data_IF_052186938735
#
_entry.id   IF_052186938735
#
_cell.length_a   1.000
_cell.length_b   1.000
_cell.length_c   1.000
_cell.angle_alpha   90.00
_cell.angle_beta   90.00
_cell.angle_gamma   90.00
#
_symmetry.space_group_name_H-M   'P 1'
#
loop_
_entity.id
_entity.type
_entity.pdbx_description
1 polymer ?
#
# COMPACT_ATOMS: atom_id res chain seq x y z
N UNK A 1 -9.68 15.54 9.05
CA UNK A 1 -9.46 15.45 7.48
C UNK A 1 -10.38 16.24 7.39
N UNK A 2 -9.91 17.80 7.27
CA UNK A 2 -10.82 18.87 6.20
C UNK A 2 -11.40 18.69 5.01
N UNK A 3 -12.47 18.16 4.45
CA UNK A 3 -12.95 18.37 3.55
C UNK A 3 -12.30 19.02 2.40
N UNK A 4 -11.54 20.26 2.30
CA UNK A 4 -11.26 21.05 1.33
C UNK A 4 -9.88 19.92 0.99
N UNK A 5 -9.13 19.89 1.65
CA UNK A 5 -8.05 18.70 1.24
C UNK A 5 -8.30 17.49 0.38
N UNK A 6 -9.41 16.77 0.82
CA UNK A 6 -9.75 15.56 -0.29
C UNK A 6 -10.54 16.20 -1.41
N UNK A 7 -11.01 17.28 -1.78
CA UNK A 7 -11.55 17.81 -3.05
C UNK A 7 -10.45 19.03 -3.32
N UNK A 8 -9.75 19.12 -2.87
CA UNK A 8 -7.86 19.56 -4.19
C UNK A 8 -7.40 17.96 -4.45
N UNK A 9 -7.27 16.93 -3.91
CA UNK A 9 -6.40 15.86 -4.29
C UNK A 9 -7.71 14.71 -5.15
N UNK A 10 -8.59 15.41 -5.15
CA UNK A 10 -9.75 14.78 -5.75
C UNK A 10 -9.57 15.60 -6.93
N UNK A 11 -9.65 16.72 -7.38
CA UNK A 11 -9.45 17.70 -8.89
C UNK A 11 -8.36 17.42 -8.98
N UNK A 12 -7.29 17.37 -8.40
CA UNK A 12 -6.07 16.76 -9.57
C UNK A 12 -5.95 15.69 -9.88
N UNK A 13 -5.89 14.53 -9.09
CA UNK A 13 -6.30 13.02 -9.76
C UNK A 13 -7.24 13.19 -10.93
N UNK A 14 -8.76 13.91 -10.93
CA UNK A 14 -9.46 14.01 -11.90
C UNK A 14 -8.51 14.56 -13.27
N UNK A 15 -7.48 15.52 -12.80
CA UNK A 15 -7.22 16.10 -14.27
C UNK A 15 -6.41 16.09 -14.54
N UNK A 16 -5.51 14.73 -13.96
CA UNK A 16 -4.32 14.19 -14.47
C UNK A 16 -5.65 13.10 -15.51
N UNK A 17 -6.07 12.23 -14.83
CA UNK A 17 -6.70 11.49 -15.92
C UNK A 17 -7.69 12.33 -17.55
N UNK A 18 -8.16 13.71 -17.03
CA UNK A 18 -8.73 14.40 -17.68
C UNK A 18 -7.38 14.62 -19.27
N UNK A 19 -6.16 14.80 -18.89
CA UNK A 19 -5.09 14.98 -19.79
C UNK A 19 -4.55 13.71 -20.28
N UNK A 20 -4.76 12.32 -19.90
CA UNK A 20 -4.21 11.41 -20.06
C UNK A 20 -5.34 10.76 -21.09
N UNK A 21 -6.85 10.93 -20.92
CA UNK A 21 -7.81 9.97 -21.78
C UNK A 21 -8.90 10.53 -20.86
N UNK A 22 -9.80 11.40 -21.46
CA UNK A 22 -11.02 12.32 -21.38
C UNK A 22 -12.35 11.03 -21.48
N UNK A 23 -12.06 10.32 -22.14
CA UNK A 23 -13.41 9.05 -21.76
C UNK A 23 -13.38 8.54 -20.76
N UNK A 24 -12.20 8.66 -20.25
CA UNK A 24 -12.46 8.11 -18.71
C UNK A 24 -13.11 8.84 -17.86
N UNK A 25 -13.45 9.77 -17.79
CA UNK A 25 -14.02 11.34 -17.13
C UNK A 25 -15.60 11.05 -17.62
N UNK A 26 -15.86 10.92 -19.12
CA UNK A 26 -16.76 10.72 -19.71
C UNK A 26 -17.91 9.29 -18.57
N UNK A 27 -17.16 8.30 -18.49
CA UNK A 27 -17.73 7.16 -17.92
C UNK A 27 -17.77 7.27 -16.99
N UNK A 28 -17.04 8.05 -15.86
CA UNK A 28 -17.28 8.48 -14.23
C UNK A 28 -18.63 9.48 -14.00
N UNK A 29 -18.46 10.25 -15.37
CA UNK A 29 -19.75 11.34 -15.20
C UNK A 29 -21.13 10.60 -15.39
N UNK A 30 -21.15 9.87 -16.41
CA UNK A 30 -22.63 9.01 -16.98
C UNK A 30 -22.61 7.96 -15.58
N UNK A 31 -21.89 7.59 -14.92
CA UNK A 31 -21.93 6.69 -13.81
C UNK A 31 -22.87 7.00 -12.56
N UNK A 32 -24.32 6.28 -12.80
CA UNK A 32 -25.18 7.23 -12.15
C UNK A 32 -25.36 6.49 -10.41
N UNK A 33 -24.36 5.40 -10.32
CA UNK A 33 -24.16 4.79 -9.44
C UNK A 33 -22.96 4.66 -8.18
N UNK A 34 -22.14 6.14 -8.52
CA UNK A 34 -20.89 6.28 -8.57
C UNK A 34 -20.64 5.55 -6.58
N UNK A 35 -21.60 6.08 -6.08
CA UNK A 35 -21.50 6.30 -4.34
C UNK A 35 -21.54 4.80 -4.24
N UNK A 36 -22.51 3.79 -4.63
CA UNK A 36 -22.50 2.52 -4.41
C UNK A 36 -21.21 1.52 -4.64
N UNK A 37 -20.59 1.91 -5.88
CA UNK A 37 -19.51 1.71 -5.93
C UNK A 37 -18.36 1.66 -5.22
N UNK A 38 -18.03 2.83 -5.17
CA UNK A 38 -17.13 3.68 -4.20
C UNK A 38 -17.49 2.83 -2.21
N UNK A 39 -18.67 2.70 -2.23
CA UNK A 39 -18.84 1.84 -1.33
C UNK A 39 -18.16 0.54 -1.20
N UNK A 40 -18.77 -0.04 -1.94
CA UNK A 40 -18.33 -1.84 -2.30
C UNK A 40 -16.81 -1.55 -2.87
N UNK A 41 -16.12 -0.91 -3.45
CA UNK A 41 -14.51 -0.74 -3.05
C UNK A 41 -13.87 -0.70 -2.19
N UNK A 42 -14.64 0.29 -1.27
CA UNK A 42 -14.26 0.50 0.56
C UNK A 42 -14.52 -0.62 0.92
N UNK A 43 -15.10 -1.42 1.05
CA UNK A 43 -15.94 -2.92 1.50
C UNK A 43 -15.01 -3.91 1.43
N UNK A 44 -14.43 -3.95 0.02
CA UNK A 44 -13.43 -4.96 -0.85
C UNK A 44 -12.27 -4.56 -0.09
N UNK A 45 -11.56 -3.17 -0.04
CA UNK A 45 -10.27 -2.97 0.54
C UNK A 45 -10.04 -3.64 1.78
N UNK A 46 -11.46 -2.90 2.65
CA UNK A 46 -11.21 -3.61 4.32
C UNK A 46 -11.33 -5.34 4.25
N UNK A 47 -11.74 -5.78 3.45
CA UNK A 47 -12.00 -7.21 3.17
C UNK A 47 -10.25 -7.40 2.77
N UNK A 48 -9.78 -7.10 1.89
CA UNK A 48 -8.18 -7.45 1.68
C UNK A 48 -7.33 -7.10 2.96
N UNK A 49 -7.64 -6.03 3.54
CA UNK A 49 -6.56 -5.88 4.83
C UNK A 49 -7.00 -6.72 5.85
N UNK A 50 -7.97 -7.63 5.77
CA UNK A 50 -8.62 -8.69 6.62
C UNK A 50 -7.73 -9.80 6.55
N UNK A 51 -7.53 -9.66 4.84
CA UNK A 51 -6.80 -11.13 4.10
C UNK A 51 -5.73 -11.41 4.72
N UNK A 52 -5.02 -10.47 5.26
CA UNK A 52 -3.57 -10.94 5.95
C UNK A 52 -3.90 -11.64 7.28
N UNK A 53 -4.97 -11.60 7.47
CA UNK A 53 -5.78 -12.25 9.26
C UNK A 53 -5.12 -13.89 8.74
N UNK A 54 -4.79 -14.31 9.71
CA UNK A 54 -5.05 -15.87 10.31
C UNK A 54 -6.30 -16.28 10.29
N UNK A 55 -7.14 -17.59 9.74
CA UNK A 55 -8.33 -17.75 10.00
C UNK A 55 -8.93 -18.21 11.57
N UNK A 56 -8.02 -17.77 12.18
CA UNK A 56 -8.12 -17.83 13.79
C UNK A 56 -8.31 -16.62 14.55
N UNK A 57 -7.98 -15.40 13.69
CA UNK A 57 -8.20 -13.97 14.47
C UNK A 57 -9.04 -13.59 13.38
N UNK A 58 -9.50 -14.52 12.27
CA UNK A 58 -10.85 -13.87 11.67
C UNK A 58 -11.76 -14.33 12.41
N UNK A 59 -11.90 -15.44 12.84
CA UNK A 59 -12.71 -16.32 13.56
C UNK A 59 -12.94 -15.44 14.91
N UNK A 60 -12.05 -14.59 15.14
CA UNK A 60 -11.74 -14.31 16.86
C UNK A 60 -12.87 -12.73 16.60
N UNK A 61 -12.60 -12.23 15.61
CA UNK A 61 -13.40 -10.57 15.01
C UNK A 61 -14.57 -11.47 14.77
N UNK A 62 -15.00 -12.26 14.15
CA UNK A 62 -16.20 -12.49 13.24
C UNK A 62 -17.21 -13.01 15.09
N UNK A 63 -16.59 -13.68 15.90
CA UNK A 63 -17.34 -14.59 17.34
C UNK A 63 -18.01 -13.44 18.30
N UNK A 64 -17.07 -11.97 17.96
CA UNK A 64 -17.36 -10.73 18.92
C UNK A 64 -15.88 -11.07 19.98
N UNK A 65 -15.67 -12.06 19.91
CA UNK A 65 -14.47 -12.17 21.01
C UNK A 65 -13.16 -10.69 21.47
N UNK A 66 -13.15 -10.69 19.93
CA UNK A 66 -12.09 -9.06 19.84
C UNK A 66 -12.88 -7.89 18.92
N UNK A 67 -13.38 -6.63 20.05
CA UNK A 67 -13.45 -5.52 19.28
C UNK A 67 -12.03 -5.11 18.51
N UNK A 68 -12.37 -5.03 17.33
CA UNK A 68 -11.25 -4.80 16.31
C UNK A 68 -10.93 -3.13 16.39
N UNK A 69 -12.23 -2.15 16.36
CA UNK A 69 -12.39 -0.74 16.68
C UNK A 69 -11.73 -0.87 17.82
N UNK A 70 -12.03 -1.13 18.82
CA UNK A 70 -11.29 -0.92 20.54
C UNK A 70 -9.75 -0.84 20.03
N UNK A 71 -9.14 -1.96 19.67
CA UNK A 71 -7.75 -2.28 19.32
C UNK A 71 -7.14 -1.45 18.18
N UNK A 72 -7.48 -0.98 17.24
CA UNK A 72 -7.51 -0.14 16.40
C UNK A 72 -7.47 1.13 17.13
N UNK A 73 -7.92 1.63 18.08
CA UNK A 73 -7.85 3.18 18.79
C UNK A 73 -7.05 3.22 19.98
N UNK A 74 -7.25 2.10 20.07
CA UNK A 74 -5.73 1.67 21.64
C UNK A 74 -4.14 1.54 20.56
N UNK A 75 -4.25 1.12 19.90
CA UNK A 75 -2.88 1.48 18.84
C UNK A 75 -2.73 2.29 17.93
N UNK A 76 -3.68 3.46 17.89
CA UNK A 76 -3.38 4.35 17.15
C UNK A 76 -3.02 5.45 18.53
N UNK A 77 -3.49 5.48 20.21
CA UNK A 77 -3.15 5.63 20.55
C UNK A 77 -1.88 5.44 21.28
N UNK A 78 -1.44 4.37 21.26
CA UNK A 78 0.17 3.68 21.14
C UNK A 78 0.42 3.11 22.84
N UNK A 79 -1.09 2.55 23.21
CA UNK A 79 -1.64 2.06 24.26
C UNK A 79 -0.79 0.34 24.82
N UNK A 80 -0.81 -0.13 23.47
CA UNK A 80 -0.21 -1.78 23.07
C UNK A 80 0.89 -1.36 23.16
N UNK A 81 1.47 -2.45 23.99
CA UNK A 81 3.07 -2.66 24.41
C UNK A 81 3.12 -3.60 23.15
N UNK A 82 3.80 -3.30 22.10
CA UNK A 82 4.28 -4.67 21.44
C UNK A 82 4.98 -5.02 22.19
N UNK A 83 4.21 -6.86 22.58
CA UNK A 83 5.31 -7.70 23.23
C UNK A 83 6.90 -7.59 22.48
N UNK A 84 7.90 -7.96 23.01
CA UNK A 84 9.49 -7.47 22.81
C UNK A 84 9.84 -8.65 21.77
N UNK A 85 8.61 -9.09 21.27
CA UNK A 85 9.24 -10.27 20.31
C UNK A 85 8.72 -10.02 18.87
N UNK A 86 10.04 -9.39 17.73
CA UNK A 86 9.46 -9.05 16.85
C UNK A 86 9.11 -9.89 15.91
N UNK A 87 7.49 -10.07 15.63
CA UNK A 87 6.83 -11.10 14.86
C UNK A 87 6.12 -10.75 14.15
N UNK A 88 5.75 -9.91 14.38
CA UNK A 88 3.58 -9.26 13.75
C UNK A 88 3.65 -8.07 13.07
N UNK A 89 5.22 -7.55 12.55
CA UNK A 89 4.86 -6.45 11.39
C UNK A 89 4.28 -7.30 9.85
N UNK A 90 3.63 -6.48 9.35
CA UNK A 90 2.95 -7.04 7.62
C UNK A 90 4.93 -6.99 7.11
N UNK A 91 5.00 -7.98 7.01
CA UNK A 91 6.51 -8.52 6.32
C UNK A 91 6.22 -8.73 4.72
N UNK A 92 7.01 -7.81 4.18
CA UNK A 92 6.58 -8.05 2.71
C UNK A 92 7.58 -9.09 2.80
N UNK A 93 6.12 -10.01 1.59
CA UNK A 93 6.70 -11.08 0.92
C UNK A 93 8.03 -11.39 0.61
N UNK A 94 8.41 -12.60 0.79
CA UNK A 94 9.83 -13.35 -0.12
C UNK A 94 9.63 -12.54 -1.56
N UNK A 95 8.94 -12.56 -2.07
CA UNK A 95 8.46 -12.39 -3.48
C UNK A 95 8.01 -10.64 -3.72
N UNK A 96 7.67 -10.37 -3.10
CA UNK A 96 7.92 -8.63 -3.06
C UNK A 96 9.56 -8.31 -2.66
N UNK A 97 10.27 -8.69 -1.62
CA UNK A 97 11.61 -8.53 -1.47
C UNK A 97 12.48 -9.11 -2.61
N UNK A 98 12.29 -9.62 -3.00
CA UNK A 98 13.25 -10.08 -4.65
C UNK A 98 13.23 -9.44 -5.43
N UNK A 99 11.87 -8.66 -5.89
CA UNK A 99 11.07 -7.70 -7.12
C UNK A 99 12.11 -6.32 -6.26
N UNK A 100 12.00 -5.77 -5.12
CA UNK A 100 12.92 -4.69 -4.92
C UNK A 100 14.27 -4.86 -4.81
N UNK A 101 14.83 -5.81 -4.71
CA UNK A 101 16.09 -6.38 -4.79
C UNK A 101 16.19 -6.08 -6.18
N UNK A 102 15.61 -6.51 -7.31
CA UNK A 102 15.43 -6.48 -8.52
C UNK A 102 15.99 -5.21 -9.16
N UNK A 103 14.34 -4.30 -8.50
CA UNK A 103 14.94 -2.60 -8.79
C UNK A 103 15.97 -2.06 -8.67
N UNK A 104 15.99 -2.79 -7.10
CA UNK A 104 17.69 -1.58 -6.42
C UNK A 104 18.78 -2.08 -7.83
N UNK A 105 18.88 -3.07 -8.50
CA UNK A 105 20.32 -3.74 -9.26
C UNK A 105 20.00 -3.20 -10.64
N UNK A 106 18.74 -3.23 -10.67
CA UNK A 106 18.32 -2.65 -12.36
C UNK A 106 18.20 -1.14 -12.60
N UNK A 107 17.74 -0.70 -11.45
CA UNK A 107 17.34 1.01 -11.47
C UNK A 107 18.46 2.00 -10.59
N UNK A 108 18.74 1.08 -9.81
CA UNK A 108 19.69 2.16 -8.75
C UNK A 108 20.95 2.12 -8.83
N UNK A 109 21.62 0.69 -9.90
CA UNK A 109 22.59 0.33 -9.78
C UNK A 109 23.01 -0.64 -8.45
N UNK A 110 22.43 -0.50 -6.92
CA UNK A 110 22.41 -0.95 -6.18
C UNK A 110 22.60 -2.55 -6.02
N UNK A 111 23.30 -3.59 -5.51
CA UNK A 111 23.42 -4.90 -5.76
C UNK A 111 22.44 -5.60 -4.62
N UNK A 112 22.37 -4.70 -3.36
CA UNK A 112 21.47 -5.14 -1.87
C UNK A 112 21.03 -4.44 -1.44
N UNK A 113 19.86 -4.63 -0.97
CA UNK A 113 19.00 -3.76 0.07
C UNK A 113 19.63 -3.99 1.13
N UNK A 114 20.70 -4.83 1.42
CA UNK A 114 21.03 -5.67 2.71
C UNK A 114 22.33 -4.27 3.19
N UNK A 115 22.71 -3.77 4.80
CA UNK A 115 23.69 -3.02 5.25
C UNK A 115 24.52 -3.96 5.27
N UNK A 116 26.01 -3.62 4.78
CA UNK A 116 27.08 -4.29 4.57
C UNK A 116 27.87 -3.79 5.73
N UNK A 117 27.83 -3.03 6.62
CA UNK A 117 28.30 -1.78 7.31
C UNK A 117 29.70 -1.32 7.01
N UNK A 118 29.56 -0.82 5.54
CA UNK A 118 31.12 0.19 4.81
C UNK A 118 30.55 1.27 4.41
N UNK A 119 31.27 2.31 4.38
CA UNK A 119 30.63 3.77 3.70
C UNK A 119 30.41 3.35 2.63
N UNK A 120 31.65 3.12 1.64
CA UNK A 120 31.38 2.75 0.08
C UNK A 120 30.79 1.61 -0.61
N UNK A 121 30.07 1.02 0.40
CA UNK A 121 29.26 -0.01 -0.12
C UNK A 121 28.01 0.24 0.41
N UNK A 122 27.98 1.03 1.30
CA UNK A 122 26.15 1.14 1.81
C UNK A 122 25.61 2.74 1.33
N UNK A 123 26.61 3.79 1.09
CA UNK A 123 26.36 5.41 0.54
C UNK A 123 26.27 5.34 -1.07
N UNK A 124 25.56 5.78 -1.70
CA UNK A 124 25.43 5.53 -2.66
C UNK A 124 25.16 7.23 -2.92
N UNK A 125 25.62 7.93 -4.53
CA UNK A 125 25.28 9.18 -4.96
C UNK A 125 24.24 8.48 -6.40
N UNK A 126 23.17 9.28 -5.97
CA UNK A 126 21.96 8.72 -6.67
C UNK A 126 21.41 10.15 -7.28
N UNK A 127 21.29 10.16 -8.91
CA UNK A 127 19.95 11.15 -9.48
C UNK A 127 18.94 11.24 -8.91
N UNK A 128 18.22 12.26 -8.74
CA UNK A 128 16.87 12.10 -7.88
C UNK A 128 16.09 11.61 -9.15
N UNK A 129 15.95 11.23 -10.50
CA UNK A 129 15.35 10.75 -11.39
C UNK A 129 14.82 9.47 -11.21
N UNK A 130 16.72 8.76 -10.83
CA UNK A 130 16.76 7.58 -10.92
C UNK A 130 15.90 6.70 -9.75
N UNK A 131 15.96 7.75 -8.63
CA UNK A 131 15.35 7.44 -7.43
C UNK A 131 13.76 7.34 -7.58
N UNK A 132 13.06 8.41 -8.38
CA UNK A 132 11.99 8.31 -8.73
C UNK A 132 11.51 7.73 -9.27
N UNK A 133 12.02 7.42 -10.72
CA UNK A 133 11.89 5.78 -11.00
C UNK A 133 11.49 4.50 -10.31
N UNK A 134 12.65 4.51 -9.89
CA UNK A 134 12.77 3.13 -8.99
C UNK A 134 11.68 2.88 -7.86
N UNK A 135 11.14 4.55 -7.55
CA UNK A 135 9.59 4.22 -6.72
C UNK A 135 8.43 3.87 -7.26
N UNK A 136 8.32 4.52 -8.90
CA UNK A 136 7.48 4.11 -9.19
C UNK A 136 7.27 2.64 -9.70
N UNK A 137 8.71 1.94 -10.14
CA UNK A 137 8.45 0.79 -10.45
C UNK A 137 7.81 0.13 -9.16
N UNK A 138 8.62 0.21 -7.87
CA UNK A 138 8.00 -0.44 -6.80
C UNK A 138 6.46 -0.46 -6.53
N UNK A 139 6.42 0.50 -6.97
CA UNK A 139 4.64 0.56 -6.68
C UNK A 139 3.74 0.06 -7.24
N UNK A 140 4.35 0.05 -8.75
CA UNK A 140 3.29 -0.91 -9.81
C UNK A 140 3.51 -2.24 -9.72
N UNK A 141 4.82 -3.14 -9.41
CA UNK A 141 5.05 -4.31 -9.00
C UNK A 141 4.27 -4.56 -7.83
N UNK A 142 3.96 -3.55 -6.20
CA UNK A 142 3.57 -4.12 -5.56
C UNK A 142 1.58 -3.98 -5.45
N UNK A 143 1.06 -2.98 -6.36
CA UNK A 143 -0.29 -3.25 -7.52
C UNK A 143 -0.68 -4.64 -7.91
N UNK A 144 0.86 -4.98 -8.39
CA UNK A 144 1.09 -6.21 -9.15
C UNK A 144 0.59 -7.59 -8.19
N UNK A 145 1.62 -7.99 -7.70
CA UNK A 145 1.30 -8.62 -6.41
C UNK A 145 0.17 -8.94 -6.15
N UNK A 146 -0.48 -8.00 -5.30
CA UNK A 146 -1.80 -8.04 -4.90
C UNK A 146 -2.70 -8.13 -5.89
N UNK A 147 -2.75 -8.25 -6.83
CA UNK A 147 -3.07 -9.16 -7.95
C UNK A 147 -2.74 -10.33 -8.22
N UNK A 148 -2.31 -10.91 -8.20
CA UNK A 148 -1.60 -12.26 -8.90
C UNK A 148 -2.01 -13.08 -6.99
N UNK A 149 -2.07 -12.84 -6.30
CA UNK A 149 -2.88 -13.31 -4.91
C UNK A 149 -4.47 -13.25 -5.11
N UNK A 150 -5.60 -13.00 -5.73
CA UNK A 150 -6.81 -13.15 -5.71
C UNK A 150 -6.99 -14.44 -6.97
N UNK A 151 -6.31 -14.99 -7.59
CA UNK A 151 -6.90 -15.81 -8.91
C UNK A 151 -6.29 -17.20 -7.96
#
# INVERSE_FOLDING_TARGET
MSIDRILMNLRAYLSGIANVNPNHLVILAECQNVRLLAQADLERRVAETLGELTDEEVRAIACEDVDIQKLASDAMAGKINAGTDNVAQPTISNAARSELTHIAEATLGIPTLESRHSDSLDFHDLAVWTIARALEQAYIAGMTDHHRSAE
#
